data_IF_598255115265
#
_entry.id   IF_598255115265
#
_cell.length_a   1.000
_cell.length_b   1.000
_cell.length_c   1.000
_cell.angle_alpha   90.00
_cell.angle_beta   90.00
_cell.angle_gamma   90.00
#
_symmetry.space_group_name_H-M   'P 1'
#
loop_
_entity.id
_entity.type
_entity.pdbx_description
1 polymer ?
#
# COMPACT_ATOMS: atom_id res chain seq x y z
N UNK A 1 13.99 11.15 19.23
CA UNK A 1 13.40 9.85 19.09
C UNK A 1 11.99 11.34 17.79
N UNK A 2 11.92 10.23 16.54
CA UNK A 2 11.24 11.12 15.44
C UNK A 2 9.85 10.62 16.19
N UNK A 3 8.69 12.02 15.09
CA UNK A 3 7.28 12.25 15.51
C UNK A 3 6.58 10.62 14.88
N UNK A 4 6.00 9.69 15.66
CA UNK A 4 5.49 8.48 15.29
C UNK A 4 4.57 8.95 15.10
N UNK A 5 3.85 8.32 13.89
CA UNK A 5 2.50 9.16 13.41
C UNK A 5 3.01 9.94 12.03
N UNK A 6 3.92 10.62 12.19
CA UNK A 6 3.76 12.35 10.89
C UNK A 6 6.01 11.39 10.16
N UNK A 7 6.54 10.97 11.13
CA UNK A 7 7.70 11.02 10.59
C UNK A 7 7.99 9.60 9.64
N UNK A 8 7.04 8.65 9.76
CA UNK A 8 6.72 7.12 8.55
C UNK A 8 6.19 7.78 7.28
N UNK A 9 5.43 8.82 7.55
CA UNK A 9 4.33 9.54 6.48
C UNK A 9 5.40 9.93 5.27
N UNK A 10 5.46 9.23 4.12
CA UNK A 10 6.25 9.47 3.19
C UNK A 10 5.45 9.71 2.35
N UNK A 11 5.35 11.26 1.27
CA UNK A 11 4.59 11.25 0.21
C UNK A 11 5.62 11.38 -0.99
N UNK A 12 4.79 11.10 -2.38
CA UNK A 12 5.46 11.14 -3.66
C UNK A 12 5.19 12.22 -4.10
N UNK A 13 6.70 13.32 -4.10
CA UNK A 13 6.26 14.56 -4.70
C UNK A 13 5.59 14.51 -6.29
N UNK A 14 4.40 15.20 -6.25
CA UNK A 14 3.83 15.53 -7.40
C UNK A 14 4.37 17.07 -8.51
N UNK A 15 5.17 16.39 -9.68
CA UNK A 15 5.25 17.58 -10.42
C UNK A 15 3.82 18.17 -11.05
N UNK A 16 2.83 16.97 -11.80
CA UNK A 16 1.89 17.62 -12.80
C UNK A 16 1.00 16.13 -13.10
N UNK A 17 -0.23 16.93 -13.52
CA UNK A 17 -1.33 15.90 -13.73
C UNK A 17 -1.33 15.63 -15.37
N UNK A 18 -1.50 14.67 -15.66
CA UNK A 18 -1.98 14.24 -17.34
C UNK A 18 -3.66 13.87 -17.35
N UNK A 19 -4.24 14.13 -17.81
CA UNK A 19 -5.64 14.02 -18.53
C UNK A 19 -6.00 13.11 -19.69
N UNK A 20 -7.29 12.58 -20.14
CA UNK A 20 -7.68 11.81 -20.92
C UNK A 20 -8.54 12.29 -21.67
N UNK A 21 -8.77 13.79 -21.27
CA UNK A 21 -9.64 14.74 -21.97
C UNK A 21 -9.84 15.92 -21.88
N UNK A 22 -10.85 16.84 -22.49
CA UNK A 22 -10.37 18.23 -22.79
C UNK A 22 -11.60 18.61 -22.12
N UNK A 23 -11.76 20.01 -21.45
CA UNK A 23 -12.89 20.46 -21.76
C UNK A 23 -13.90 20.99 -22.96
N UNK A 24 -14.51 20.56 -23.72
CA UNK A 24 -15.29 21.54 -24.10
C UNK A 24 -16.51 22.48 -24.09
N UNK A 25 -16.98 23.69 -24.10
CA UNK A 25 -17.96 24.24 -24.04
C UNK A 25 -19.07 24.09 -24.88
N UNK A 26 -20.46 23.71 -23.94
CA UNK A 26 -21.91 23.82 -25.12
C UNK A 26 -21.91 24.82 -25.97
N UNK A 27 -22.19 24.88 -27.27
CA UNK A 27 -22.59 25.53 -28.14
C UNK A 27 -24.36 26.25 -27.55
N UNK A 28 -25.09 24.58 -27.44
CA UNK A 28 -26.43 25.26 -26.94
C UNK A 28 -26.45 25.34 -25.25
N UNK A 29 -25.78 25.48 -24.22
CA UNK A 29 -26.16 25.81 -22.98
C UNK A 29 -24.91 26.40 -22.43
N UNK A 30 -24.00 26.96 -22.83
CA UNK A 30 -22.50 27.76 -22.16
C UNK A 30 -21.48 26.97 -21.14
N UNK A 31 -22.37 25.43 -20.95
CA UNK A 31 -21.64 24.83 -19.95
C UNK A 31 -20.53 24.11 -20.43
N UNK A 32 -19.39 23.74 -19.67
CA UNK A 32 -18.23 22.99 -20.13
C UNK A 32 -18.68 21.55 -19.24
N UNK A 33 -18.32 20.41 -20.95
CA UNK A 33 -18.81 19.22 -20.61
C UNK A 33 -16.93 17.82 -20.51
N UNK A 34 -16.71 17.78 -20.30
CA UNK A 34 -15.29 17.09 -20.35
C UNK A 34 -15.70 16.03 -21.42
N UNK A 35 -15.10 15.91 -22.32
CA UNK A 35 -14.94 15.15 -24.00
C UNK A 35 -13.52 14.06 -23.70
N UNK A 36 -13.73 12.90 -23.31
CA UNK A 36 -13.01 12.22 -23.70
C UNK A 36 -11.79 11.98 -25.13
N UNK A 37 -10.63 11.98 -24.90
CA UNK A 37 -9.87 12.31 -26.31
C UNK A 37 -8.71 11.25 -26.74
N UNK A 38 -8.22 10.34 -27.42
CA UNK A 38 -7.38 9.21 -27.62
C UNK A 38 -5.89 9.90 -27.44
N UNK A 39 -5.72 10.66 -26.91
CA UNK A 39 -4.05 11.23 -26.34
C UNK A 39 -4.02 11.56 -25.22
N UNK A 40 -2.74 11.81 -24.45
CA UNK A 40 -2.36 12.67 -23.16
C UNK A 40 -2.53 14.19 -23.36
N UNK A 41 -3.34 14.90 -22.30
CA UNK A 41 -3.64 16.11 -22.44
C UNK A 41 -2.60 16.50 -21.20
N UNK A 42 -1.35 17.33 -20.98
CA UNK A 42 -1.30 17.82 -20.22
C UNK A 42 -1.54 19.70 -20.38
N UNK A 43 -1.86 20.18 -19.60
CA UNK A 43 -2.26 21.57 -19.10
C UNK A 43 -1.39 22.78 -18.73
N UNK A 44 -0.53 23.66 -18.58
CA UNK A 44 -0.23 24.42 -17.03
C UNK A 44 -1.46 24.83 -16.59
N UNK A 45 -1.80 24.56 -15.52
CA UNK A 45 -2.76 24.65 -14.00
C UNK A 45 -2.20 24.38 -13.06
N UNK A 46 -3.53 24.45 -11.82
CA UNK A 46 -3.06 24.58 -10.69
C UNK A 46 -2.15 23.66 -10.27
N UNK A 47 -2.32 22.33 -11.09
CA UNK A 47 -1.92 21.13 -11.04
C UNK A 47 -0.54 20.81 -11.43
N UNK A 48 0.34 21.31 -12.22
CA UNK A 48 0.97 21.49 -13.42
C UNK A 48 1.99 22.64 -13.98
N UNK A 49 3.09 23.15 -13.43
CA UNK A 49 3.37 24.28 -13.56
C UNK A 49 3.77 24.21 -15.15
N UNK A 50 4.09 25.89 -15.64
CA UNK A 50 4.04 25.83 -17.18
C UNK A 50 5.45 25.64 -17.59
N UNK A 51 6.72 25.70 -16.97
CA UNK A 51 7.91 24.84 -17.23
C UNK A 51 7.44 23.48 -17.18
N UNK A 52 6.79 22.59 -16.61
CA UNK A 52 6.77 21.36 -16.67
C UNK A 52 5.82 21.01 -17.41
N UNK A 53 4.47 21.70 -17.95
CA UNK A 53 4.07 21.41 -19.12
C UNK A 53 4.79 21.16 -20.36
N UNK A 54 5.59 22.86 -21.15
CA UNK A 54 6.52 23.30 -21.77
C UNK A 54 7.46 21.70 -21.99
N UNK A 55 7.70 21.35 -20.32
CA UNK A 55 9.35 20.39 -20.86
C UNK A 55 8.16 18.74 -21.42
N UNK A 56 7.20 18.49 -21.21
CA UNK A 56 6.17 17.30 -21.66
C UNK A 56 6.04 17.55 -22.69
N UNK A 57 5.79 18.76 -23.47
CA UNK A 57 5.27 18.94 -25.11
C UNK A 57 6.63 19.14 -26.08
N UNK A 58 7.74 19.05 -25.17
CA UNK A 58 9.26 19.00 -25.56
C UNK A 58 9.77 17.64 -25.69
N UNK A 59 9.01 16.95 -25.42
CA UNK A 59 9.51 15.53 -25.28
C UNK A 59 8.46 14.63 -26.51
N UNK A 60 7.15 14.87 -25.82
CA UNK A 60 5.77 13.88 -26.22
C UNK A 60 5.05 14.71 -27.36
N UNK A 61 5.45 16.14 -27.53
CA UNK A 61 4.44 16.77 -28.36
C UNK A 61 2.73 17.25 -28.16
N UNK A 62 1.97 17.86 -28.83
CA UNK A 62 0.63 18.10 -28.29
C UNK A 62 -0.32 17.29 -28.08
N UNK A 63 -0.18 15.90 -28.52
CA UNK A 63 -1.29 14.75 -29.16
C UNK A 63 -0.45 13.39 -28.97
N UNK A 64 0.48 12.79 -27.75
CA UNK A 64 0.94 11.67 -27.90
C UNK A 64 -0.33 11.01 -27.09
N UNK A 65 0.45 9.30 -27.59
CA UNK A 65 -0.64 8.48 -27.40
C UNK A 65 -0.22 6.88 -26.47
N UNK A 66 1.26 7.51 -26.36
CA UNK A 66 1.81 7.03 -25.71
C UNK A 66 2.73 7.84 -24.82
N UNK A 67 3.51 7.02 -23.64
CA UNK A 67 4.31 7.77 -22.56
C UNK A 67 5.25 6.82 -22.06
N UNK A 68 6.39 6.92 -22.37
CA UNK A 68 7.49 6.22 -21.37
C UNK A 68 7.69 6.44 -20.24
N UNK A 69 7.28 5.74 -19.52
CA UNK A 69 6.74 5.69 -17.74
C UNK A 69 8.01 4.72 -17.00
N UNK A 70 8.27 4.90 -15.60
CA UNK A 70 8.31 3.75 -14.71
C UNK A 70 7.56 4.01 -13.28
N UNK A 71 7.45 3.29 -12.94
CA UNK A 71 7.18 3.13 -11.58
C UNK A 71 7.89 3.16 -10.26
N UNK A 72 7.66 4.40 -9.14
CA UNK A 72 8.78 4.89 -8.55
C UNK A 72 8.83 4.15 -7.02
N UNK A 73 8.14 3.06 -6.70
CA UNK A 73 8.13 2.02 -5.89
C UNK A 73 7.10 0.68 -6.20
N UNK A 74 7.75 0.10 -5.52
CA UNK A 74 7.67 -1.88 -5.75
C UNK A 74 5.62 -1.75 -5.72
N UNK A 75 5.24 -1.01 -4.17
CA UNK A 75 3.64 -0.87 -3.36
C UNK A 75 3.05 -0.72 -4.69
N UNK A 76 2.21 -1.53 -4.82
CA UNK A 76 1.38 -1.47 -6.01
C UNK A 76 -0.13 -0.09 -5.69
N UNK A 77 -0.33 0.30 -4.00
CA UNK A 77 -1.13 1.08 -3.80
C UNK A 77 -0.92 2.39 -3.10
N UNK A 78 0.84 2.48 -3.06
CA UNK A 78 1.15 3.99 -2.88
C UNK A 78 1.68 4.40 -4.63
N UNK A 79 1.07 3.38 -5.90
CA UNK A 79 1.44 4.34 -6.95
C UNK A 79 0.50 4.38 -7.71
N UNK A 80 -0.79 3.59 -7.54
CA UNK A 80 -1.59 3.19 -8.03
C UNK A 80 -3.09 2.62 -7.08
N UNK A 81 -3.17 3.86 -6.28
CA UNK A 81 -4.62 3.69 -5.50
C UNK A 81 -6.26 4.34 -6.04
N UNK A 82 -6.27 3.00 -6.09
CA UNK A 82 -8.05 2.87 -5.83
C UNK A 82 -9.13 2.55 -5.54
N UNK A 83 -10.20 3.43 -5.61
CA UNK A 83 -10.91 3.89 -4.13
C UNK A 83 -12.26 4.29 -5.25
N UNK A 84 -13.38 4.40 -4.04
CA UNK A 84 -14.37 5.09 -4.83
C UNK A 84 -14.85 6.29 -4.04
N UNK A 85 -14.66 7.47 -5.01
CA UNK A 85 -14.77 8.84 -4.66
C UNK A 85 -16.22 9.55 -4.81
N UNK A 86 -16.89 10.21 -4.14
CA UNK A 86 -17.53 11.31 -4.40
C UNK A 86 -17.46 12.66 -3.87
N UNK A 87 -17.45 13.14 -5.45
CA UNK A 87 -17.52 15.11 -5.15
C UNK A 87 -18.11 15.76 -4.94
N UNK A 88 -18.11 16.91 -4.05
CA UNK A 88 -18.94 18.28 -3.88
C UNK A 88 -18.36 19.14 -5.25
N UNK A 89 -20.03 20.07 -5.73
CA UNK A 89 -19.87 21.19 -6.37
C UNK A 89 -19.25 22.37 -5.53
N UNK A 90 -17.88 22.14 -5.36
CA UNK A 90 -16.88 23.21 -4.83
C UNK A 90 -16.21 22.69 -3.48
N UNK A 91 -16.84 21.97 -2.58
CA UNK A 91 -16.39 21.35 -1.34
C UNK A 91 -15.63 20.45 -1.46
N UNK A 92 -15.29 20.31 -2.31
CA UNK A 92 -14.21 19.19 -2.76
C UNK A 92 -14.35 17.54 -2.50
N UNK A 93 -13.76 16.77 -1.97
CA UNK A 93 -13.94 15.49 -2.05
C UNK A 93 -15.19 15.25 -0.71
N UNK A 94 -15.93 14.46 -0.97
CA UNK A 94 -17.25 14.35 0.02
C UNK A 94 -17.21 12.81 1.01
N UNK A 95 -16.42 11.89 -0.08
CA UNK A 95 -16.52 10.76 0.19
C UNK A 95 -15.47 9.48 -0.24
N UNK A 96 -14.49 9.36 0.26
CA UNK A 96 -13.72 8.11 -0.34
C UNK A 96 -14.18 6.85 0.76
N UNK A 97 -13.89 6.20 -0.04
CA UNK A 97 -14.14 3.96 0.23
C UNK A 97 -13.87 3.15 -0.49
N UNK A 98 -13.37 2.13 0.02
CA UNK A 98 -12.79 0.68 -0.64
C UNK A 98 -13.94 -0.21 -1.18
N UNK A 99 -14.86 -0.04 -0.60
CA UNK A 99 -16.11 -0.85 -1.03
C UNK A 99 -16.57 -2.02 0.18
N UNK A 100 -15.87 -1.35 1.41
CA UNK A 100 -15.93 -2.24 2.84
C UNK A 100 -16.42 -1.08 3.74
N UNK A 101 -15.50 -0.12 3.80
CA UNK A 101 -15.97 0.59 5.06
C UNK A 101 -15.29 2.24 3.95
N UNK A 102 -16.18 3.58 4.14
CA UNK A 102 -15.63 4.65 4.11
C UNK A 102 -15.43 6.24 5.03
N UNK A 103 -14.80 7.00 4.36
CA UNK A 103 -14.25 8.24 5.46
C UNK A 103 -15.55 9.59 4.20
N UNK A 104 -16.40 9.67 4.84
CA UNK A 104 -17.39 10.35 4.65
C UNK A 104 -17.49 11.83 5.50
N UNK A 105 -17.49 12.86 5.00
CA UNK A 105 -17.44 14.19 5.16
C UNK A 105 -19.18 14.71 5.41
N UNK A 106 -19.40 14.77 6.93
CA UNK A 106 -20.97 15.19 6.77
C UNK A 106 -20.99 16.73 6.18
N UNK A 107 -21.83 16.87 5.59
CA UNK A 107 -22.13 18.72 5.06
C UNK A 107 -22.33 19.87 5.88
N UNK A 108 -23.01 19.39 7.39
CA UNK A 108 -24.10 19.86 8.28
C UNK A 108 -22.96 20.30 9.57
N UNK A 109 -22.13 19.33 9.71
CA UNK A 109 -21.15 18.99 10.93
C UNK A 109 -19.30 19.79 10.52
N UNK A 110 -19.53 19.26 9.02
CA UNK A 110 -18.03 19.46 8.91
C UNK A 110 -16.66 18.63 8.82
N UNK A 111 -17.74 17.27 9.65
CA UNK A 111 -16.83 16.11 10.51
C UNK A 111 -16.94 15.58 9.70
N UNK A 112 -15.53 14.90 9.36
CA UNK A 112 -15.14 13.24 8.56
C UNK A 112 -15.31 12.06 9.82
N UNK A 113 -16.47 10.97 8.89
CA UNK A 113 -16.71 10.42 9.93
C UNK A 113 -16.65 9.16 9.04
N UNK A 114 -15.90 8.00 9.82
CA UNK A 114 -16.18 6.37 9.48
C UNK A 114 -17.70 5.61 9.33
N UNK A 115 -17.71 5.16 8.06
CA UNK A 115 -19.14 4.60 7.80
C UNK A 115 -18.47 3.40 6.54
N UNK A 116 -20.09 2.41 6.99
CA UNK A 116 -20.28 1.24 5.88
C UNK A 116 -20.45 1.96 4.40
N UNK A 117 -19.52 1.16 3.69
CA UNK A 117 -19.53 1.42 2.41
C UNK A 117 -20.05 0.01 1.34
N UNK A 118 -21.59 -0.28 1.38
CA UNK A 118 -21.50 -1.19 0.41
C UNK A 118 -21.92 -0.44 -1.17
N UNK A 119 -21.33 -0.58 -2.13
CA UNK A 119 -21.55 -0.19 -3.38
C UNK A 119 -22.50 -0.80 -3.99
N UNK A 120 -23.12 -1.58 -3.38
CA UNK A 120 -24.73 -2.29 -4.43
C UNK A 120 -26.00 -1.49 -3.93
N UNK A 121 -25.64 -0.78 -2.44
CA UNK A 121 -26.90 -0.60 -1.41
C UNK A 121 -26.50 0.97 -1.37
N UNK A 122 -25.59 1.78 -1.99
CA UNK A 122 -25.07 2.82 -2.24
C UNK A 122 -25.89 3.76 -3.08
N UNK A 123 -26.96 4.70 -2.30
CA UNK A 123 -27.81 5.31 -3.29
C UNK A 123 -26.63 6.36 -4.46
N UNK A 124 -25.87 6.73 -4.08
CA UNK A 124 -24.78 7.88 -4.51
C UNK A 124 -24.06 6.90 -5.70
N UNK A 125 -23.55 5.75 -5.78
CA UNK A 125 -23.16 5.05 -6.58
C UNK A 125 -24.31 4.35 -7.51
N UNK A 126 -25.31 4.09 -7.35
CA UNK A 126 -26.42 3.86 -8.14
C UNK A 126 -26.83 5.30 -8.98
N UNK A 127 -26.63 6.60 -8.39
CA UNK A 127 -27.07 7.40 -9.19
C UNK A 127 -25.99 7.93 -9.33
N UNK A 128 -24.67 7.22 -9.88
CA UNK A 128 -23.28 8.01 -10.38
C UNK A 128 -22.79 8.96 -10.26
N UNK A 129 -23.02 9.23 -8.95
CA UNK A 129 -22.51 10.70 -8.29
C UNK A 129 -20.89 10.27 -7.49
N UNK A 130 -21.15 8.70 -7.02
CA UNK A 130 -19.92 8.57 -6.36
C UNK A 130 -19.51 7.14 -7.67
N UNK A 131 -17.78 7.24 -7.76
CA UNK A 131 -17.65 6.36 -8.86
C UNK A 131 -16.46 5.69 -8.29
N UNK A 132 -15.90 4.91 -8.50
CA UNK A 132 -14.67 3.94 -8.70
C UNK A 132 -13.84 4.82 -9.35
N UNK A 133 -12.51 5.58 -9.04
CA UNK A 133 -11.31 6.09 -9.07
C UNK A 133 -10.05 5.67 -9.10
N UNK A 134 -9.12 5.19 -9.60
CA UNK A 134 -7.89 4.65 -9.71
C UNK A 134 -6.79 5.89 -10.22
N UNK A 135 -6.07 6.29 -9.55
CA UNK A 135 -5.24 7.40 -9.32
C UNK A 135 -3.93 6.14 -9.96
N UNK A 136 -2.94 6.12 -10.64
CA UNK A 136 -1.96 6.37 -11.16
C UNK A 136 -0.63 7.30 -11.51
N UNK A 137 0.48 7.15 -10.57
CA UNK A 137 1.51 7.59 -10.41
C UNK A 137 2.81 7.22 -10.71
N UNK A 138 3.26 8.24 -11.25
CA UNK A 138 4.36 7.02 -12.52
C UNK A 138 5.12 8.42 -12.57
N UNK A 139 6.54 8.52 -12.86
CA UNK A 139 7.41 8.52 -13.35
C UNK A 139 7.60 9.06 -15.23
N UNK A 140 7.73 9.65 -15.36
CA UNK A 140 8.15 10.52 -16.85
C UNK A 140 9.90 10.71 -16.97
N UNK A 141 10.87 9.24 -17.19
CA UNK A 141 12.22 9.27 -16.79
C UNK A 141 12.51 10.16 -18.17
N UNK A 142 11.99 10.59 -18.92
CA UNK A 142 12.50 11.32 -20.42
C UNK A 142 12.18 12.17 -20.15
N UNK A 143 11.26 13.32 -19.15
CA UNK A 143 10.73 14.56 -18.96
C UNK A 143 11.42 15.35 -17.83
N UNK A 144 12.24 16.36 -17.92
CA UNK A 144 13.32 16.97 -16.88
C UNK A 144 12.40 17.06 -15.46
N UNK A 145 12.72 16.78 -14.42
CA UNK A 145 11.40 17.03 -13.41
C UNK A 145 11.94 15.52 -12.49
N UNK A 146 12.18 16.11 -11.02
CA UNK A 146 11.93 15.16 -9.80
C UNK A 146 10.31 14.77 -9.22
N UNK A 147 10.44 14.21 -9.38
CA UNK A 147 8.80 13.44 -8.95
C UNK A 147 8.14 13.00 -10.06
N UNK A 148 6.29 12.57 -9.74
CA UNK A 148 5.41 12.06 -9.91
C UNK A 148 4.99 12.71 -10.78
N UNK A 149 3.94 12.09 -11.91
CA UNK A 149 3.03 12.41 -12.35
C UNK A 149 1.80 11.74 -12.45
N UNK A 150 0.97 12.35 -12.51
CA UNK A 150 -0.61 11.85 -11.41
C UNK A 150 -1.75 11.25 -13.13
N UNK A 151 -2.11 10.44 -13.02
CA UNK A 151 -3.29 10.31 -14.24
C UNK A 151 -4.54 9.57 -13.04
N UNK A 152 -5.90 10.45 -13.42
CA UNK A 152 -7.19 9.56 -13.26
C UNK A 152 -7.97 9.05 -13.69
N UNK A 153 -8.08 8.01 -13.40
CA UNK A 153 -9.24 7.19 -14.43
C UNK A 153 -10.61 6.75 -13.83
N UNK A 154 -11.70 6.35 -14.47
CA UNK A 154 -13.09 6.48 -13.91
C UNK A 154 -13.28 5.16 -14.73
N UNK A 155 -12.56 4.83 -15.62
CA UNK A 155 -12.63 3.83 -16.20
C UNK A 155 -12.93 2.49 -15.89
N UNK A 156 -13.52 1.66 -15.38
CA UNK A 156 -13.32 0.02 -15.14
C UNK A 156 -12.65 -0.73 -15.63
N UNK A 157 -13.03 -0.78 -17.15
CA UNK A 157 -11.95 -1.25 -18.21
C UNK A 157 -10.30 -0.91 -17.82
N UNK A 158 -9.95 0.20 -18.24
CA UNK A 158 -8.51 0.86 -17.52
C UNK A 158 -7.84 0.49 -16.30
N UNK A 159 -8.89 0.79 -15.31
CA UNK A 159 -8.57 0.08 -13.77
C UNK A 159 -8.41 -1.22 -13.85
N UNK A 160 -8.85 -2.23 -14.58
CA UNK A 160 -8.71 -3.77 -14.54
C UNK A 160 -7.46 -4.15 -15.71
N UNK A 161 -7.39 -3.32 -16.85
CA UNK A 161 -6.48 -3.31 -17.30
C UNK A 161 -4.49 -3.67 -17.17
N UNK A 162 -4.68 -1.88 -16.39
CA UNK A 162 -3.49 -1.39 -15.32
C UNK A 162 -3.29 -2.49 -14.06
N UNK A 163 -4.57 -2.99 -13.34
CA UNK A 163 -3.74 -3.99 -12.62
C UNK A 163 -3.37 -5.38 -13.23
N UNK A 164 -3.94 -5.65 -14.16
CA UNK A 164 -3.42 -7.02 -14.93
C UNK A 164 -2.33 -6.85 -15.76
N UNK A 165 -1.77 -5.92 -15.92
CA UNK A 165 -0.82 -5.26 -16.63
C UNK A 165 0.23 -5.51 -15.96
N UNK A 166 -0.08 -4.96 -14.52
CA UNK A 166 1.04 -4.38 -13.10
C UNK A 166 1.28 -6.03 -12.72
N UNK A 167 0.36 -6.85 -12.41
CA UNK A 167 0.26 -7.89 -11.96
C UNK A 167 1.44 -9.01 -12.70
N UNK A 168 1.18 -8.79 -14.23
CA UNK A 168 2.09 -9.92 -15.19
C UNK A 168 3.23 -9.73 -15.06
N UNK A 169 3.72 -7.93 -15.22
CA UNK A 169 4.81 -7.56 -15.16
C UNK A 169 5.38 -8.28 -14.17
N UNK A 170 4.98 -8.35 -12.60
CA UNK A 170 5.54 -8.73 -11.44
C UNK A 170 5.58 -9.92 -11.61
N UNK A 171 4.69 -11.06 -11.94
CA UNK A 171 4.97 -12.29 -12.42
C UNK A 171 5.85 -12.76 -12.97
N UNK A 172 6.32 -11.84 -14.27
CA UNK A 172 7.60 -12.36 -15.03
C UNK A 172 8.93 -11.80 -14.24
N UNK A 173 9.01 -10.94 -13.01
CA UNK A 173 9.73 -9.84 -12.85
C UNK A 173 10.65 -10.61 -11.18
N UNK A 174 9.86 -11.57 -10.53
CA UNK A 174 9.74 -11.90 -9.60
C UNK A 174 9.08 -11.19 -8.01
N UNK A 175 8.12 -10.16 -8.96
CA UNK A 175 7.54 -9.25 -8.02
C UNK A 175 7.96 -7.66 -8.22
N UNK A 176 9.47 -7.48 -8.67
CA UNK A 176 9.18 -6.31 -8.73
C UNK A 176 8.66 -5.39 -10.09
N UNK A 177 8.36 -4.02 -10.09
CA UNK A 177 8.01 -3.07 -10.60
C UNK A 177 8.28 -1.78 -10.98
N UNK A 178 9.38 -1.66 -9.75
CA UNK A 178 9.91 -0.48 -9.61
C UNK A 178 11.24 -0.19 -10.38
N UNK A 179 11.58 1.28 -11.14
CA UNK A 179 12.21 2.05 -12.11
C UNK A 179 12.44 0.87 -13.35
N UNK A 180 11.24 -0.19 -13.74
CA UNK A 180 11.52 -0.99 -15.02
C UNK A 180 10.69 0.02 -15.94
N UNK A 181 11.62 -0.14 -17.01
CA UNK A 181 10.82 1.10 -18.23
C UNK A 181 9.73 0.08 -18.79
N UNK A 182 8.06 1.19 -18.86
CA UNK A 182 6.97 0.69 -19.23
C UNK A 182 6.85 1.54 -20.02
N UNK A 183 5.64 1.18 -21.41
CA UNK A 183 4.63 2.45 -22.33
C UNK A 183 3.45 2.24 -21.49
N UNK A 184 3.29 3.49 -21.32
CA UNK A 184 1.68 3.97 -20.87
C UNK A 184 1.10 4.05 -22.23
N UNK A 185 -0.13 3.36 -22.58
CA UNK A 185 -0.84 3.88 -23.86
C UNK A 185 -2.42 4.03 -23.64
N UNK A 186 -2.68 4.80 -25.08
CA UNK A 186 -4.31 4.70 -25.05
C UNK A 186 -4.73 3.71 -25.84
N UNK A 187 -5.83 2.83 -25.43
CA UNK A 187 -6.13 2.08 -26.81
C UNK A 187 -7.64 2.30 -26.93
N UNK A 188 -8.35 2.32 -28.15
CA UNK A 188 -9.69 2.05 -28.37
C UNK A 188 -9.75 0.82 -28.06
N UNK A 189 -11.46 0.69 -27.32
CA UNK A 189 -12.10 -0.55 -26.67
C UNK A 189 -13.43 -0.76 -27.47
N UNK A 190 -14.11 -1.36 -28.55
CA UNK A 190 -15.55 -1.63 -28.41
C UNK A 190 -15.97 -2.18 -27.30
N UNK A 191 -16.88 -1.19 -26.56
CA UNK A 191 -17.96 -1.68 -25.90
C UNK A 191 -19.17 -1.85 -26.31
N UNK A 192 -20.03 -2.66 -25.79
CA UNK A 192 -21.65 -2.44 -26.19
C UNK A 192 -22.29 -1.66 -24.50
N UNK A 193 -22.73 -1.00 -24.71
CA UNK A 193 -23.40 0.08 -23.47
C UNK A 193 -24.99 -0.07 -24.56
N UNK A 194 -25.56 -0.32 -23.46
CA UNK A 194 -27.09 -0.67 -23.55
C UNK A 194 -27.18 -1.26 -25.41
N UNK A 195 -26.68 -1.92 -25.52
CA UNK A 195 -27.14 -2.69 -26.94
C UNK A 195 -26.04 -1.85 -28.17
N UNK A 196 -25.47 -0.98 -27.98
CA UNK A 196 -25.32 0.23 -28.93
C UNK A 196 -23.63 -0.03 -28.62
N UNK A 197 -23.05 -0.30 -30.28
CA UNK A 197 -21.64 -0.61 -30.25
C UNK A 197 -20.94 0.72 -30.08
N UNK A 198 -19.95 1.35 -28.94
CA UNK A 198 -19.58 2.46 -28.77
C UNK A 198 -17.81 1.95 -28.65
N UNK A 199 -17.12 3.12 -28.95
CA UNK A 199 -15.22 2.93 -29.60
C UNK A 199 -15.52 4.01 -27.99
N UNK A 200 -14.37 3.40 -26.81
CA UNK A 200 -14.49 3.90 -25.29
C UNK A 200 -12.77 4.08 -25.69
N UNK A 201 -11.72 5.06 -25.32
CA UNK A 201 -10.56 5.48 -25.11
C UNK A 201 -9.86 4.56 -23.44
N UNK A 202 -9.43 3.22 -23.22
CA UNK A 202 -9.01 3.00 -22.18
C UNK A 202 -7.47 2.87 -22.00
N UNK A 203 -7.16 3.03 -20.70
CA UNK A 203 -5.44 2.87 -20.42
C UNK A 203 -5.24 1.51 -20.35
N UNK A 204 -3.71 1.36 -20.74
CA UNK A 204 -2.84 -0.11 -20.60
C UNK A 204 -1.73 -0.01 -20.77
N UNK A 205 -0.71 -1.06 -20.27
CA UNK A 205 0.65 -0.68 -20.05
C UNK A 205 1.39 -2.06 -21.17
N UNK A 206 0.17 -2.30 -21.66
CA UNK A 206 1.07 -3.61 -22.78
C UNK A 206 1.21 -2.84 -23.97
N UNK A 207 2.52 -3.27 -24.33
CA UNK A 207 2.94 -2.69 -25.55
C UNK A 207 3.52 -3.53 -26.71
N UNK A 208 3.06 -4.19 -27.76
CA UNK A 208 3.72 -4.72 -28.97
C UNK A 208 5.37 -4.51 -29.15
N UNK A 209 6.17 -3.12 -28.85
CA UNK A 209 7.34 -2.51 -29.09
C UNK A 209 7.99 -3.01 -28.03
N UNK A 210 7.38 -3.37 -26.46
CA UNK A 210 8.08 -4.06 -25.73
C UNK A 210 8.86 -5.26 -25.76
N UNK A 211 10.29 -5.79 -26.03
CA UNK A 211 10.28 -7.35 -26.14
C UNK A 211 10.50 -7.63 -23.94
N UNK A 212 9.74 -8.71 -24.26
CA UNK A 212 10.21 -9.93 -22.56
C UNK A 212 11.78 -9.66 -22.39
N UNK A 213 12.23 -9.59 -23.61
CA UNK A 213 14.08 -9.89 -22.77
C UNK A 213 14.45 -8.30 -22.36
N UNK A 214 13.74 -7.43 -22.67
CA UNK A 214 14.21 -6.22 -21.80
C UNK A 214 13.57 -6.11 -20.25
N UNK A 215 12.33 -6.23 -20.41
CA UNK A 215 12.23 -6.15 -19.16
C UNK A 215 12.79 -6.95 -18.21
N UNK A 216 13.24 -8.47 -18.68
CA UNK A 216 13.60 -9.58 -17.75
C UNK A 216 15.12 -9.10 -17.11
N UNK A 217 15.52 -7.96 -18.33
CA UNK A 217 17.26 -7.50 -18.29
C UNK A 217 17.26 -6.38 -17.47
N UNK A 218 15.96 -5.67 -17.65
CA UNK A 218 16.12 -4.06 -16.50
C UNK A 218 15.31 -4.45 -14.93
N UNK A 219 14.64 -5.70 -14.44
CA UNK A 219 14.66 -6.37 -13.59
C UNK A 219 15.78 -6.96 -12.64
N UNK A 220 16.81 -7.14 -13.27
CA UNK A 220 17.84 -7.63 -12.97
C UNK A 220 18.90 -6.78 -12.67
N UNK A 221 18.99 -5.40 -13.32
CA UNK A 221 19.70 -4.61 -12.90
C UNK A 221 19.31 -4.26 -11.18
N UNK A 222 20.43 -3.63 -10.73
CA UNK A 222 20.60 -3.20 -9.43
C UNK A 222 19.89 -1.78 -9.34
N UNK A 223 19.31 -1.30 -8.42
CA UNK A 223 18.72 -0.08 -8.27
C UNK A 223 19.59 0.76 -7.61
N UNK A 224 20.78 0.71 -7.33
CA UNK A 224 21.91 1.26 -6.99
C UNK A 224 22.62 2.36 -8.15
N UNK A 225 22.25 1.56 -9.44
CA UNK A 225 22.69 1.84 -10.40
C UNK A 225 21.44 3.92 -10.74
N UNK A 226 20.66 3.66 -10.06
CA UNK A 226 20.05 4.98 -10.07
C UNK A 226 19.92 5.81 -8.60
N UNK A 227 20.56 5.31 -8.07
CA UNK A 227 20.84 6.28 -6.47
C UNK A 227 22.23 7.28 -7.03
N UNK A 228 21.77 8.51 -6.04
CA UNK A 228 22.74 9.66 -5.66
C UNK A 228 24.24 8.66 -4.98
N UNK A 229 25.11 9.09 -5.98
CA UNK A 229 26.64 8.31 -4.98
C UNK A 229 26.83 9.07 -4.07
N UNK A 230 26.83 8.53 -2.72
CA UNK A 230 27.28 9.01 -1.22
C UNK A 230 26.07 9.84 -0.66
N UNK A 231 24.88 9.69 -0.26
CA UNK A 231 23.58 10.28 0.32
C UNK A 231 23.74 8.85 1.51
N UNK A 232 24.64 8.72 2.52
CA UNK A 232 24.25 8.47 3.46
C UNK A 232 23.30 9.01 4.74
N UNK A 233 22.24 8.68 5.17
CA UNK A 233 20.81 8.66 5.67
C UNK A 233 21.30 8.46 6.66
N UNK A 234 21.94 8.10 7.56
CA UNK A 234 22.60 8.25 8.58
C UNK A 234 23.27 9.28 9.48
N UNK A 235 23.65 10.09 8.48
CA UNK A 235 24.85 11.24 8.84
C UNK A 235 23.57 12.26 9.30
N UNK A 236 23.57 12.58 10.39
CA UNK A 236 22.76 13.48 11.13
C UNK A 236 23.15 14.71 10.50
N UNK A 237 22.47 15.96 9.84
CA UNK A 237 23.18 17.29 9.44
C UNK A 237 23.43 18.00 10.80
N UNK A 238 23.91 18.34 11.03
CA UNK A 238 25.14 19.09 12.15
C UNK A 238 24.33 20.76 11.95
N UNK A 239 23.60 21.00 11.32
CA UNK A 239 22.91 22.33 11.18
C UNK A 239 21.56 22.35 12.22
N UNK A 240 21.29 20.72 12.66
CA UNK A 240 20.18 21.32 13.59
C UNK A 240 20.81 21.07 15.02
N UNK A 241 21.71 21.70 15.58
CA UNK A 241 22.01 22.00 16.71
C UNK A 241 23.06 23.34 16.80
N UNK A 242 22.46 24.75 17.47
CA UNK A 242 23.46 25.64 17.23
C UNK A 242 24.63 25.56 18.11
N UNK A 243 26.11 26.02 17.67
CA UNK A 243 27.23 25.92 18.39
C UNK A 243 27.03 25.62 19.68
N UNK A 244 26.28 26.75 20.35
CA UNK A 244 26.20 27.57 22.10
C UNK A 244 25.80 26.29 22.71
N UNK A 245 25.59 25.19 22.26
CA UNK A 245 25.16 24.38 22.90
C UNK A 245 26.00 23.06 23.47
N UNK A 246 27.28 22.84 22.41
CA UNK A 246 28.30 22.16 22.42
C UNK A 246 29.67 22.98 23.01
N UNK A 247 29.45 24.01 23.57
CA UNK A 247 30.81 24.55 24.08
C UNK A 247 30.31 24.53 25.49
N UNK A 248 28.90 23.85 26.03
CA UNK A 248 28.92 24.15 27.74
C UNK A 248 29.31 22.61 28.01
N UNK A 249 30.31 22.60 28.70
CA UNK A 249 31.25 21.74 29.33
C UNK A 249 30.63 21.71 30.91
N UNK A 250 30.27 20.24 31.31
CA UNK A 250 29.68 20.57 32.57
C UNK A 250 30.45 20.64 33.38
N UNK A 251 30.27 21.89 33.87
CA UNK A 251 31.56 22.23 35.65
C UNK A 251 30.92 21.48 36.24
N UNK A 252 31.71 20.50 37.48
CA UNK A 252 31.56 19.05 38.18
C UNK A 252 30.49 19.12 39.24
N UNK A 253 29.46 18.76 39.07
CA UNK A 253 29.02 18.30 40.49
C UNK A 253 29.09 17.35 41.07
N UNK A 254 29.88 17.00 42.40
CA UNK A 254 29.81 15.75 42.75
C UNK A 254 29.02 15.26 43.40
N UNK A 255 28.81 13.42 43.22
CA UNK A 255 27.59 13.34 44.43
C UNK A 255 27.59 13.24 45.75
N UNK A 256 26.63 14.08 46.65
CA UNK A 256 27.25 14.02 48.06
C UNK A 256 26.13 13.02 48.19
N UNK A 257 26.39 12.00 49.57
CA UNK A 257 26.06 11.00 49.59
C UNK A 257 24.30 10.88 50.44
N UNK A 258 23.50 9.76 50.15
CA UNK A 258 22.29 9.67 50.88
C UNK A 258 22.53 9.38 52.62
N UNK A 259 21.49 10.49 53.21
CA UNK A 259 21.34 9.90 54.90
C UNK A 259 19.79 10.16 54.81
N UNK A 260 19.60 9.03 55.65
CA UNK A 260 18.34 8.58 55.72
C UNK A 260 17.07 9.46 56.07
N UNK A 261 15.79 9.03 55.88
CA UNK A 261 14.70 8.63 56.63
C UNK A 261 13.71 10.10 57.28
N UNK A 262 12.45 10.52 57.73
CA UNK A 262 11.45 9.59 57.70
C UNK A 262 10.21 10.07 57.25
N UNK A 263 8.93 9.27 57.27
CA UNK A 263 7.65 9.32 57.18
C UNK A 263 7.22 11.26 57.25
N UNK A 264 5.98 11.23 56.96
CA UNK A 264 4.93 10.78 56.22
C UNK A 264 4.14 10.97 54.84
N UNK A 265 3.25 10.99 53.77
CA UNK A 265 1.74 10.19 54.72
C UNK A 265 0.50 9.38 53.61
N UNK A 266 -0.42 8.98 53.87
CA UNK A 266 -1.35 8.69 53.26
C UNK A 266 -2.38 8.70 54.11
N UNK A 267 -3.48 8.40 53.35
CA UNK A 267 -4.35 7.55 52.06
C UNK A 267 -6.02 8.49 51.38
N UNK A 268 -5.56 7.99 50.47
CA UNK A 268 -7.42 7.85 50.03
C UNK A 268 -7.04 7.43 48.44
N UNK A 269 -7.80 6.05 49.33
CA UNK A 269 -8.08 4.46 47.61
C UNK A 269 -9.58 5.33 46.83
N UNK A 270 -9.31 4.67 45.70
CA UNK A 270 -10.34 4.68 44.51
C UNK A 270 -10.50 3.43 43.81
N UNK A 271 -10.97 2.16 44.23
CA UNK A 271 -10.98 1.16 43.22
C UNK A 271 -12.02 1.07 41.94
N UNK A 272 -11.15 0.60 40.68
CA UNK A 272 -11.60 0.59 39.56
C UNK A 272 -12.76 -0.56 39.59
N UNK A 273 -14.27 -0.19 39.30
CA UNK A 273 -15.18 -1.09 38.87
C UNK A 273 -15.60 -2.14 38.61
N UNK A 274 -15.66 -2.89 38.87
CA UNK A 274 -16.39 -4.46 37.57
C UNK A 274 -16.88 -4.40 36.58
N UNK A 275 -16.81 -4.62 35.18
CA UNK A 275 -17.57 -4.93 34.33
C UNK A 275 -18.54 -6.31 33.96
N UNK A 276 -19.61 -6.81 33.87
CA UNK A 276 -20.22 -7.77 34.17
C UNK A 276 -19.88 -9.43 33.25
N UNK A 277 -19.74 -10.48 33.71
CA UNK A 277 -19.30 -11.26 32.87
C UNK A 277 -20.55 -12.23 31.64
N UNK A 278 -19.57 -12.18 30.81
CA UNK A 278 -20.93 -12.80 29.38
C UNK A 278 -19.99 -14.29 29.31
N UNK A 279 -20.82 -15.25 29.50
CA UNK A 279 -20.43 -16.86 29.15
C UNK A 279 -19.76 -16.90 27.58
N UNK A 280 -18.24 -16.75 27.46
CA UNK A 280 -17.96 -17.41 26.54
C UNK A 280 -18.52 -18.76 25.51
N UNK A 281 -19.20 -18.97 24.87
CA UNK A 281 -19.09 -19.87 23.50
C UNK A 281 -17.71 -20.60 23.08
N UNK A 282 -17.68 -21.77 23.42
CA UNK A 282 -16.30 -22.48 23.28
C UNK A 282 -15.67 -21.83 21.54
N UNK A 283 -14.20 -21.32 21.87
CA UNK A 283 -13.44 -20.91 20.98
C UNK A 283 -12.40 -21.11 20.89
N UNK A 284 -11.88 -22.07 20.29
CA UNK A 284 -10.19 -22.36 20.28
C UNK A 284 -9.04 -20.95 20.68
N UNK A 285 -8.64 -21.08 22.25
CA UNK A 285 -7.44 -20.40 22.80
C UNK A 285 -6.17 -20.75 21.69
N UNK A 286 -5.54 -19.83 21.24
CA UNK A 286 -4.22 -19.63 20.92
C UNK A 286 -3.92 -18.95 21.89
N UNK A 287 -2.63 -19.53 22.40
CA UNK A 287 -1.92 -18.85 23.57
C UNK A 287 -0.54 -18.53 22.91
N UNK A 288 -0.50 -17.04 23.20
CA UNK A 288 1.20 -16.98 23.09
C UNK A 288 2.11 -17.04 24.08
N UNK A 289 3.25 -18.05 23.49
CA UNK A 289 4.39 -18.39 24.53
C UNK A 289 6.29 -18.35 24.19
N UNK A 290 6.81 -19.12 24.62
CA UNK A 290 8.00 -19.65 24.67
C UNK A 290 8.11 -20.90 24.64
N UNK A 291 8.55 -21.74 23.79
CA UNK A 291 9.18 -23.17 23.95
C UNK A 291 10.56 -23.14 24.58
N UNK A 292 10.68 -23.89 25.35
CA UNK A 292 11.86 -24.04 26.04
C UNK A 292 13.11 -25.16 25.09
N UNK A 293 14.08 -25.17 25.20
CA UNK A 293 14.67 -26.58 24.78
C UNK A 293 14.66 -27.68 25.96
N UNK A 294 13.67 -28.74 25.45
CA UNK A 294 12.78 -29.66 26.39
C UNK A 294 11.40 -29.85 25.63
N UNK A 295 10.56 -28.50 24.96
CA UNK A 295 9.38 -29.22 24.30
C UNK A 295 8.65 -28.54 25.27
N UNK A 296 8.66 -28.03 26.55
CA UNK A 296 7.71 -27.15 26.93
C UNK A 296 7.36 -25.74 26.71
N UNK A 297 6.18 -25.55 26.79
CA UNK A 297 5.42 -24.17 26.57
C UNK A 297 5.49 -23.43 27.55
N UNK A 298 5.90 -21.96 27.93
CA UNK A 298 5.95 -21.08 28.88
C UNK A 298 5.16 -19.92 28.26
N UNK A 299 4.05 -19.92 29.01
CA UNK A 299 3.15 -18.00 28.19
C UNK A 299 3.56 -16.88 28.74
N UNK A 300 4.20 -16.20 27.81
CA UNK A 300 5.02 -14.82 28.48
C UNK A 300 4.49 -13.87 27.49
N UNK A 301 4.02 -12.83 28.42
CA UNK A 301 3.05 -11.66 27.85
C UNK A 301 4.42 -10.78 26.67
N UNK A 302 4.18 -11.26 25.22
CA UNK A 302 4.68 -10.86 24.10
C UNK A 302 3.82 -8.97 24.01
N UNK A 303 4.71 -8.22 22.89
CA UNK A 303 4.59 -7.23 22.87
C UNK A 303 3.67 -7.30 21.80
N UNK A 304 2.55 -6.57 21.21
CA UNK A 304 1.55 -6.02 19.98
C UNK A 304 2.75 -6.30 18.71
N UNK A 305 4.00 -5.73 18.53
CA UNK A 305 4.64 -6.20 17.38
C UNK A 305 5.09 -7.50 16.97
N UNK A 306 5.76 -7.95 17.88
CA UNK A 306 6.28 -9.36 18.34
C UNK A 306 5.02 -10.79 17.88
N UNK A 307 3.64 -10.23 18.33
CA UNK A 307 2.09 -10.75 18.19
C UNK A 307 1.74 -10.98 16.59
N UNK A 308 2.22 -9.69 15.78
CA UNK A 308 2.10 -9.49 14.68
C UNK A 308 2.91 -10.00 13.39
N UNK A 309 4.10 -10.23 13.65
CA UNK A 309 5.07 -11.15 13.51
C UNK A 309 4.72 -12.39 13.74
N UNK A 310 4.72 -12.98 14.47
CA UNK A 310 4.33 -14.53 14.72
C UNK A 310 2.92 -14.91 14.00
N UNK A 311 2.36 -14.27 13.98
CA UNK A 311 0.81 -14.13 13.13
C UNK A 311 0.72 -13.97 11.44
N UNK A 312 2.10 -13.37 11.40
CA UNK A 312 2.49 -13.30 9.96
C UNK A 312 3.11 -14.69 9.01
N UNK A 313 4.00 -14.86 9.97
CA UNK A 313 4.79 -16.11 9.64
C UNK A 313 4.34 -17.50 9.81
N UNK A 314 2.83 -17.13 10.82
CA UNK A 314 1.93 -18.58 10.91
C UNK A 314 0.45 -18.08 9.47
N UNK A 315 0.33 -17.23 9.09
CA UNK A 315 0.13 -16.90 8.12
C UNK A 315 0.74 -17.64 6.38
N UNK A 316 2.09 -17.22 6.48
CA UNK A 316 2.36 -17.86 5.44
C UNK A 316 3.05 -19.51 5.40
N UNK A 317 2.41 -20.05 7.00
CA UNK A 317 2.59 -21.62 7.23
C UNK A 317 1.12 -22.41 7.51
N UNK A 318 0.09 -21.63 7.35
CA UNK A 318 -1.51 -22.55 7.06
C UNK A 318 -2.30 -22.05 5.84
N UNK A 319 -1.22 -21.88 4.74
CA UNK A 319 -1.64 -21.81 3.47
C UNK A 319 -1.07 -22.78 2.50
N UNK A 320 -1.81 -24.04 2.11
CA UNK A 320 -1.62 -25.68 1.22
C UNK A 320 -0.16 -25.63 2.20
N UNK A 321 0.17 -26.66 2.88
CA UNK A 321 1.29 -27.54 3.09
C UNK A 321 1.77 -27.99 2.28
N UNK A 322 3.33 -27.87 1.47
CA UNK A 322 3.55 -28.38 0.26
C UNK A 322 4.14 -29.60 0.65
N UNK A 323 4.19 -30.00 -0.62
CA UNK A 323 4.35 -31.60 -0.57
C UNK A 323 6.01 -31.66 0.41
N UNK A 324 6.91 -32.68 0.79
CA UNK A 324 8.01 -33.00 0.86
C UNK A 324 9.22 -31.90 0.31
N UNK A 325 9.31 -32.64 -1.43
CA UNK A 325 9.85 -32.01 -2.16
C UNK A 325 10.08 -30.68 -2.41
N UNK A 326 8.94 -30.31 -2.31
CA UNK A 326 9.05 -28.46 -2.00
C UNK A 326 9.93 -27.62 -1.08
N UNK A 327 9.59 -28.65 0.03
CA UNK A 327 9.85 -28.35 1.76
C UNK A 327 11.51 -28.27 1.42
N UNK A 328 11.80 -29.57 1.53
CA UNK A 328 13.39 -29.97 1.16
C UNK A 328 13.97 -29.20 0.19
N UNK A 329 13.26 -28.88 -1.04
CA UNK A 329 14.21 -27.82 -1.93
C UNK A 329 13.89 -26.04 -1.73
N UNK A 330 13.31 -25.63 -0.44
CA UNK A 330 12.89 -24.49 0.27
C UNK A 330 14.70 -24.45 1.14
N UNK A 331 14.50 -25.70 1.85
CA UNK A 331 15.62 -25.74 2.30
C UNK A 331 17.29 -25.51 2.31
N UNK A 332 17.40 -26.33 0.95
CA UNK A 332 18.43 -26.41 0.32
C UNK A 332 18.64 -24.92 -0.60
N UNK A 333 17.59 -23.94 -0.77
CA UNK A 333 18.25 -22.31 -1.60
C UNK A 333 18.33 -21.65 -0.42
N UNK A 334 18.20 -22.25 0.98
CA UNK A 334 18.36 -21.18 2.26
C UNK A 334 19.40 -21.57 2.77
N UNK A 335 20.49 -22.63 2.49
CA UNK A 335 21.73 -22.77 3.21
C UNK A 335 21.07 -23.62 4.44
N UNK A 336 20.52 -24.58 4.58
CA UNK A 336 19.85 -25.09 5.91
C UNK A 336 20.13 -26.03 6.05
N UNK A 337 20.97 -26.51 6.74
CA UNK A 337 21.24 -27.97 6.74
C UNK A 337 20.31 -28.61 8.08
N UNK A 338 19.60 -29.21 7.40
CA UNK A 338 18.69 -29.72 9.03
C UNK A 338 19.34 -30.94 8.98
N UNK A 339 19.76 -32.05 9.72
CA UNK A 339 20.22 -33.57 10.40
C UNK A 339 18.85 -34.51 9.99
N UNK A 340 19.16 -35.16 9.78
CA UNK A 340 18.05 -36.47 9.57
C UNK A 340 16.85 -36.99 11.15
N UNK A 341 17.49 -36.43 12.28
CA UNK A 341 16.96 -36.46 13.41
C UNK A 341 15.63 -35.19 13.89
N UNK A 342 16.35 -34.14 13.42
CA UNK A 342 15.59 -32.89 13.67
C UNK A 342 14.25 -32.85 12.46
N UNK A 343 14.91 -33.19 11.40
CA UNK A 343 13.58 -33.90 10.46
C UNK A 343 12.46 -34.23 10.98
N UNK A 344 12.99 -35.72 11.39
CA UNK A 344 12.01 -36.34 11.93
C UNK A 344 10.91 -36.16 12.83
N UNK A 345 11.42 -35.41 13.86
CA UNK A 345 10.69 -34.82 14.82
C UNK A 345 9.64 -33.77 15.03
N UNK A 346 10.33 -32.55 13.35
CA UNK A 346 9.84 -31.79 13.11
C UNK A 346 8.29 -32.42 12.20
N UNK A 347 8.74 -33.22 11.44
CA UNK A 347 7.47 -34.52 10.71
C UNK A 347 6.44 -35.05 11.36
N UNK A 348 6.83 -35.43 12.49
CA UNK A 348 6.04 -35.95 13.69
C UNK A 348 5.41 -34.89 14.25
N UNK A 349 5.59 -33.76 14.73
CA UNK A 349 4.57 -32.68 15.29
C UNK A 349 4.19 -32.24 14.19
N UNK A 350 4.19 -31.92 12.81
CA UNK A 350 3.06 -31.72 11.51
C UNK A 350 2.28 -32.69 11.58
N UNK A 351 2.38 -34.13 11.68
CA UNK A 351 1.18 -35.22 11.50
C UNK A 351 0.82 -35.04 12.59
N UNK A 352 1.03 -34.78 14.14
CA UNK A 352 0.45 -34.78 15.06
C UNK A 352 -0.60 -33.46 14.54
N UNK A 353 -0.30 -32.49 14.42
CA UNK A 353 -0.99 -31.19 13.97
C UNK A 353 -1.69 -31.54 13.08
N UNK A 354 -1.94 -32.34 12.06
CA UNK A 354 -2.64 -32.69 11.01
C UNK A 354 -4.50 -33.78 12.17
N UNK A 355 -3.25 -34.84 12.32
CA UNK A 355 -4.75 -35.31 12.76
C UNK A 355 -5.42 -34.71 13.99
N UNK A 356 -5.09 -33.89 14.57
CA UNK A 356 -6.06 -32.93 15.85
C UNK A 356 -6.57 -32.11 14.44
N UNK A 357 -6.54 -31.27 13.64
CA UNK A 357 -7.51 -30.59 12.80
C UNK A 357 -8.28 -31.41 12.17
N UNK A 358 -8.10 -32.82 11.54
CA UNK A 358 -8.82 -33.68 10.76
C UNK A 358 -9.86 -34.24 11.94
N UNK A 359 -9.37 -34.56 13.47
CA UNK A 359 -10.09 -34.98 14.49
C UNK A 359 -11.68 -33.52 14.71
N UNK A 360 -11.08 -32.44 14.65
CA UNK A 360 -11.99 -31.20 15.15
C UNK A 360 -12.88 -31.00 13.37
N UNK A 361 -12.37 -31.35 12.38
CA UNK A 361 -13.23 -31.51 11.31
C UNK A 361 -14.44 -32.66 10.98
N UNK A 362 -14.04 -33.82 11.67
CA UNK A 362 -15.29 -34.66 11.75
C UNK A 362 -16.13 -34.80 13.03
N UNK A 363 -15.40 -33.93 13.98
CA UNK A 363 -16.57 -33.76 15.50
C UNK A 363 -17.68 -32.41 14.81
N UNK A 364 -16.87 -31.42 13.67
CA UNK A 364 -18.09 -30.23 13.42
C UNK A 364 -18.90 -31.10 12.38
N UNK A 365 -18.91 -32.01 11.43
CA UNK A 365 -19.57 -32.45 10.65
C UNK A 365 -20.51 -33.19 10.79
N UNK A 366 -20.08 -34.05 12.64
CA UNK A 366 -21.41 -35.14 13.21
C UNK A 366 -21.82 -33.70 13.99
N UNK A 367 -21.70 -32.52 13.97
CA UNK A 367 -22.42 -31.60 14.38
C UNK A 367 -23.34 -31.16 13.98
N UNK A 368 -23.72 -31.44 12.69
CA UNK A 368 -24.77 -30.55 11.37
C UNK A 368 -26.05 -31.97 11.70
#
# INVERSE_FOLDING_TARGET
MPIKGLSEVRRLPRIGKVRLGIKETSQKSGNEFPRPVDYFVVNADQTTSEAAAEAFHRVYGDKPRELDIMFPVEDRDKFFAQFYRRYGSGTGLLCKGDGETAMELNRETGEIQEIECNPTECEWVQKGHCRPVGTLQFLLYKVPGLGVWQIDTSSYNSIINLNSAIDFVRALTGGRIAMIPLKLVIRPKEVQVEGKKKTVYVLDLAQEGIRLQDILTASKAPLSQFLIPGADFNEVPDDLYPASLIDSEPEGVTPKPVDECETSDHPAKIEPKSKPEVKPKASARTTNGRAKAGGDWEEQPISKGQRNYILKLAGQFYGDIPEKEKIQKLLEEWEFDLDTATYKEAVEQINIMQNSINADKTRQEAAQ
#
